data_IF_019141424249
#
_entry.id   IF_019141424249
#
_cell.length_a   1.000
_cell.length_b   1.000
_cell.length_c   1.000
_cell.angle_alpha   90.00
_cell.angle_beta   90.00
_cell.angle_gamma   90.00
#
_symmetry.space_group_name_H-M   'P 1'
#
loop_
_entity.id
_entity.type
_entity.pdbx_description
1 polymer ?
#
# COMPACT_ATOMS: atom_id res chain seq x y z
N UNK A 1 8.85 15.06 -15.19
CA UNK A 1 7.97 14.39 -15.55
C UNK A 1 7.44 13.32 -14.49
N UNK A 2 5.91 14.30 -14.02
CA UNK A 2 5.47 14.10 -12.15
C UNK A 2 4.86 12.79 -12.74
N UNK A 3 5.20 11.81 -12.23
CA UNK A 3 4.50 10.57 -12.29
C UNK A 3 3.95 10.72 -11.01
N UNK A 4 2.73 10.38 -11.00
CA UNK A 4 1.60 11.02 -10.50
C UNK A 4 1.44 9.44 -9.48
N UNK A 5 1.30 10.22 -8.46
CA UNK A 5 1.34 9.26 -6.89
C UNK A 5 -0.17 8.32 -7.31
N UNK A 6 -0.61 8.80 -7.71
CA UNK A 6 -1.85 8.11 -8.67
C UNK A 6 -2.01 6.74 -9.06
N UNK A 7 -0.67 6.83 -10.09
CA UNK A 7 -0.25 5.07 -10.67
C UNK A 7 -0.35 4.09 -9.92
N UNK A 8 -0.05 4.05 -8.56
CA UNK A 8 0.14 3.12 -7.47
C UNK A 8 -1.55 2.58 -7.19
N UNK A 9 -2.10 3.77 -6.57
CA UNK A 9 -3.46 3.41 -5.70
C UNK A 9 -4.20 2.96 -7.11
N UNK A 10 -4.20 3.91 -8.25
CA UNK A 10 -5.03 3.07 -9.50
C UNK A 10 -4.50 1.71 -10.06
N UNK A 11 -3.59 1.16 -10.18
CA UNK A 11 -3.08 0.01 -10.31
C UNK A 11 -4.00 -1.32 -8.99
N UNK A 12 -4.26 -0.98 -8.07
CA UNK A 12 -4.84 -1.22 -7.26
C UNK A 12 -6.27 -0.91 -7.31
N UNK A 13 -6.80 0.04 -7.64
CA UNK A 13 -8.27 0.53 -7.41
C UNK A 13 -8.95 -0.01 -8.37
N UNK A 14 -7.91 -0.11 -9.87
CA UNK A 14 -8.41 -0.01 -11.35
C UNK A 14 -9.10 -1.53 -11.30
N UNK A 15 -9.20 -2.67 -10.89
CA UNK A 15 -9.57 -3.62 -10.43
C UNK A 15 -11.35 -3.71 -9.77
N UNK A 16 -11.66 -2.74 -9.86
CA UNK A 16 -12.98 -1.85 -9.16
C UNK A 16 -14.18 -0.87 -10.03
N UNK A 17 -13.31 -0.73 -11.52
CA UNK A 17 -14.62 0.37 -12.09
C UNK A 17 -14.87 -0.11 -13.28
N UNK A 18 -15.20 -1.04 -13.69
CA UNK A 18 -15.71 -1.58 -14.68
C UNK A 18 -17.07 -2.22 -14.14
N UNK A 19 -17.86 -1.29 -13.66
CA UNK A 19 -19.45 -2.04 -13.94
C UNK A 19 -20.38 -1.05 -13.82
N UNK A 20 -20.93 -0.36 -15.27
CA UNK A 20 -21.52 -0.10 -15.75
C UNK A 20 -21.91 0.00 -17.43
N UNK A 21 -21.87 -0.55 -18.63
CA UNK A 21 -22.01 -0.19 -19.71
C UNK A 21 -23.33 -1.15 -19.64
N UNK A 22 -24.35 0.14 -19.86
CA UNK A 22 -25.27 0.12 -20.67
C UNK A 22 -26.00 1.41 -20.82
N UNK A 23 -25.15 1.61 -22.31
CA UNK A 23 -26.19 2.37 -23.17
C UNK A 23 -24.66 3.20 -24.04
N UNK A 24 -24.58 2.88 -25.32
CA UNK A 24 -23.84 3.89 -26.05
C UNK A 24 -24.17 5.26 -26.35
N UNK A 25 -23.43 6.42 -25.43
CA UNK A 25 -22.93 7.42 -26.03
C UNK A 25 -21.67 8.11 -25.60
N UNK A 26 -21.01 8.47 -26.59
CA UNK A 26 -19.51 8.43 -26.38
C UNK A 26 -19.45 10.05 -26.04
N UNK A 27 -19.28 9.99 -24.36
CA UNK A 27 -19.22 11.25 -23.47
C UNK A 27 -17.36 10.96 -23.50
N UNK A 28 -16.94 12.25 -23.31
CA UNK A 28 -15.59 12.69 -23.35
C UNK A 28 -15.36 12.06 -21.57
N UNK A 29 -14.35 11.31 -21.73
CA UNK A 29 -13.65 10.98 -19.77
C UNK A 29 -13.39 12.37 -19.68
N UNK A 30 -14.26 13.05 -18.35
CA UNK A 30 -13.63 14.52 -17.68
C UNK A 30 -12.78 14.37 -17.28
N UNK A 31 -11.17 14.48 -17.02
CA UNK A 31 -9.98 14.75 -16.61
C UNK A 31 -10.41 15.13 -15.28
N UNK A 32 -11.23 15.85 -15.05
CA UNK A 32 -11.02 16.74 -13.99
C UNK A 32 -11.90 15.66 -12.61
N UNK A 33 -12.59 14.54 -13.41
CA UNK A 33 -13.93 13.74 -12.29
C UNK A 33 -13.16 13.32 -11.39
N UNK A 34 -11.38 12.37 -11.82
CA UNK A 34 -11.12 11.00 -11.31
C UNK A 34 -9.89 11.96 -10.53
N UNK A 35 -9.25 13.08 -10.73
CA UNK A 35 -8.84 13.84 -9.59
C UNK A 35 -9.15 14.02 -8.30
N UNK A 36 -10.54 14.43 -8.52
CA UNK A 36 -11.47 14.99 -7.47
C UNK A 36 -11.58 13.42 -6.59
N UNK A 37 -12.18 12.46 -7.04
CA UNK A 37 -11.86 11.21 -6.07
C UNK A 37 -10.78 10.54 -5.66
N UNK A 38 -9.58 10.84 -6.49
CA UNK A 38 -8.14 10.53 -5.58
C UNK A 38 -7.81 11.03 -4.40
N UNK A 39 -8.15 12.44 -4.76
CA UNK A 39 -7.69 13.41 -3.37
C UNK A 39 -8.85 13.12 -2.60
N UNK A 40 -10.06 13.17 -2.59
CA UNK A 40 -11.01 12.31 -1.86
C UNK A 40 -10.31 11.16 -0.80
N UNK A 41 -10.25 9.95 -1.43
CA UNK A 41 -9.54 8.52 -1.29
C UNK A 41 -8.53 8.90 -0.28
N UNK A 42 -7.41 9.59 -0.87
CA UNK A 42 -6.34 10.18 -0.55
C UNK A 42 -6.61 10.99 1.36
N UNK A 43 -7.81 11.78 1.15
CA UNK A 43 -7.48 12.35 2.34
C UNK A 43 -8.57 11.26 3.36
N UNK A 44 -8.76 10.42 3.11
CA UNK A 44 -9.74 9.13 4.09
C UNK A 44 -8.62 8.76 4.39
N UNK A 45 -7.65 8.00 3.43
CA UNK A 45 -6.62 7.37 3.73
C UNK A 45 -5.70 7.93 5.16
N UNK A 46 -5.88 9.44 5.27
CA UNK A 46 -4.64 9.83 5.83
C UNK A 46 -5.50 9.97 7.34
N UNK A 47 -6.97 9.76 7.19
CA UNK A 47 -7.46 9.46 8.67
C UNK A 47 -7.59 7.84 9.27
N UNK A 48 -6.81 7.10 8.85
CA UNK A 48 -6.16 5.39 9.66
C UNK A 48 -6.69 4.35 8.23
N UNK A 49 -7.60 3.59 8.61
CA UNK A 49 -7.48 2.49 7.73
C UNK A 49 -8.97 2.98 6.89
N UNK A 50 -8.69 2.99 5.75
CA UNK A 50 -9.86 2.79 5.24
C UNK A 50 -9.70 1.31 4.47
N UNK A 51 -11.51 0.97 4.24
CA UNK A 51 -11.98 -0.24 4.20
C UNK A 51 -12.49 -0.12 2.17
N UNK A 52 -12.08 -0.90 1.43
CA UNK A 52 -12.72 -1.68 0.09
C UNK A 52 -13.10 -2.94 -0.48
N UNK A 53 -13.77 -3.38 -1.01
CA UNK A 53 -14.76 -4.55 -1.30
C UNK A 53 -14.46 -4.38 -2.87
N UNK A 54 -14.41 -5.60 -3.37
CA UNK A 54 -14.54 -5.57 -5.30
C UNK A 54 -14.60 -6.83 -5.46
N UNK A 55 -15.20 -7.33 -6.50
CA UNK A 55 -15.47 -8.41 -7.19
C UNK A 55 -14.61 -9.31 -7.88
N UNK A 56 -14.11 -10.41 -7.70
CA UNK A 56 -13.34 -10.90 -9.08
C UNK A 56 -14.10 -11.22 -10.26
N UNK A 57 -13.94 -10.77 -11.23
CA UNK A 57 -14.40 -10.83 -12.64
C UNK A 57 -14.70 -12.36 -13.21
N UNK A 58 -13.24 -13.13 -12.61
CA UNK A 58 -13.18 -14.08 -13.29
C UNK A 58 -14.31 -15.32 -12.68
N UNK A 59 -14.15 -15.16 -11.18
CA UNK A 59 -14.96 -16.17 -10.28
C UNK A 59 -15.45 -15.80 -9.60
N UNK A 60 -15.94 -14.42 -9.53
CA UNK A 60 -17.28 -13.88 -8.65
C UNK A 60 -17.06 -13.64 -7.44
N UNK A 61 -15.42 -14.36 -6.80
CA UNK A 61 -14.81 -13.84 -5.63
C UNK A 61 -14.90 -12.18 -4.83
N UNK A 62 -15.26 -12.22 -3.55
CA UNK A 62 -15.13 -11.32 -2.74
C UNK A 62 -13.52 -11.04 -2.67
N UNK A 63 -12.80 -9.70 -3.24
CA UNK A 63 -11.79 -9.37 -2.76
C UNK A 63 -12.10 -8.23 -1.44
N UNK A 64 -11.05 -8.08 -0.80
CA UNK A 64 -11.11 -7.19 0.56
C UNK A 64 -9.99 -6.61 0.62
N UNK A 65 -10.07 -5.35 1.10
CA UNK A 65 -8.86 -4.54 0.81
C UNK A 65 -9.02 -3.71 2.10
N UNK A 66 -7.83 -3.39 2.85
CA UNK A 66 -7.80 -2.13 3.41
C UNK A 66 -6.37 -1.45 3.87
N UNK A 67 -6.46 -0.10 3.73
CA UNK A 67 -5.14 0.41 2.96
C UNK A 67 -5.16 1.60 4.08
N UNK A 68 -4.01 2.00 4.75
CA UNK A 68 -3.20 3.27 5.51
C UNK A 68 -1.97 3.42 4.68
N UNK A 69 -2.35 5.05 5.13
CA UNK A 69 -0.79 5.69 4.49
C UNK A 69 0.15 6.07 5.46
N UNK A 70 1.17 6.28 5.84
CA UNK A 70 2.32 6.69 6.20
C UNK A 70 1.78 8.40 7.02
N UNK A 71 1.93 9.26 7.84
CA UNK A 71 1.76 10.28 8.66
C UNK A 71 2.51 11.30 8.48
N UNK A 72 3.97 10.67 8.03
CA UNK A 72 5.07 11.29 7.90
C UNK A 72 5.42 10.90 6.36
N UNK A 73 6.02 11.84 5.49
CA UNK A 73 6.54 11.67 4.39
C UNK A 73 8.11 11.95 4.49
N UNK A 74 9.19 11.60 3.90
CA UNK A 74 10.71 11.71 3.54
C UNK A 74 10.79 11.90 1.97
N UNK A 75 11.72 13.25 1.87
CA UNK A 75 12.49 13.76 0.92
C UNK A 75 13.44 12.80 0.56
N UNK A 76 13.40 12.33 -0.64
CA UNK A 76 14.65 11.46 -1.51
C UNK A 76 15.03 12.91 -2.18
N UNK A 77 16.73 12.01 -2.14
CA UNK A 77 17.62 12.38 -2.93
C UNK A 77 17.08 12.24 -5.00
N UNK A 78 18.03 12.85 -5.52
CA UNK A 78 17.97 12.40 -7.13
C UNK A 78 18.26 11.16 -7.43
N UNK A 79 17.70 10.32 -7.98
CA UNK A 79 16.52 10.78 -9.36
C UNK A 79 15.10 10.93 -8.80
N UNK A 80 14.67 10.51 -7.39
CA UNK A 80 13.61 10.15 -6.70
C UNK A 80 13.31 12.02 -6.20
N UNK A 81 13.12 12.94 -6.68
CA UNK A 81 13.32 14.01 -6.00
C UNK A 81 11.99 14.22 -5.13
N UNK A 82 11.19 13.58 -5.37
CA UNK A 82 9.67 13.73 -4.60
C UNK A 82 9.21 13.57 -3.22
N UNK A 83 8.52 14.04 -2.68
CA UNK A 83 8.14 13.10 -1.23
C UNK A 83 7.54 12.17 -1.03
N UNK A 84 8.59 11.12 -0.47
CA UNK A 84 7.90 9.55 -0.66
C UNK A 84 6.68 9.50 0.70
N UNK A 85 6.03 8.93 0.47
CA UNK A 85 4.95 7.73 1.65
C UNK A 85 5.09 6.78 1.32
N UNK A 86 4.89 5.82 2.56
CA UNK A 86 4.50 4.48 2.97
C UNK A 86 3.47 4.31 2.72
N UNK A 87 2.76 3.22 1.92
CA UNK A 87 1.15 2.50 2.44
C UNK A 87 1.35 1.15 2.68
N UNK A 88 0.71 0.60 4.10
CA UNK A 88 0.57 -0.60 4.04
C UNK A 88 -1.14 -1.03 3.42
N UNK A 89 -1.18 -2.19 2.64
CA UNK A 89 -2.36 -2.44 2.11
C UNK A 89 -2.27 -4.06 2.85
N UNK A 90 -3.52 -4.33 2.91
CA UNK A 90 -3.87 -5.80 3.31
C UNK A 90 -4.85 -5.93 2.51
N UNK A 91 -4.48 -7.21 1.73
CA UNK A 91 -5.73 -7.77 0.63
C UNK A 91 -6.07 -8.96 0.99
N UNK A 92 -6.59 -9.26 0.84
CA UNK A 92 -7.61 -11.06 1.05
C UNK A 92 -8.58 -11.48 -0.76
N UNK A 93 -7.68 -12.46 -0.92
CA UNK A 93 -8.47 -13.08 -2.14
C UNK A 93 -8.52 -14.47 -1.70
N UNK A 94 -9.49 -15.05 -2.75
CA UNK A 94 -10.03 -17.13 -2.51
C UNK A 94 -8.75 -17.13 -3.01
N UNK A 95 -7.63 -16.79 -3.77
CA UNK A 95 -6.45 -17.56 -4.43
C UNK A 95 -5.69 -17.49 -3.10
N UNK A 96 -5.20 -16.49 -3.15
CA UNK A 96 -4.28 -16.36 -2.06
C UNK A 96 -4.60 -15.97 -0.49
N UNK A 97 -6.03 -15.48 0.01
CA UNK A 97 -6.43 -16.02 1.48
C UNK A 97 -5.56 -14.25 1.87
N UNK A 98 -5.10 -14.03 2.90
CA UNK A 98 -4.37 -12.74 3.53
C UNK A 98 -2.72 -12.94 2.92
N UNK A 99 -2.57 -11.33 2.88
CA UNK A 99 -1.94 -10.42 2.33
C UNK A 99 -1.69 -8.99 2.95
N UNK A 100 -0.17 -9.05 2.87
CA UNK A 100 0.15 -7.47 3.50
C UNK A 100 1.52 -6.81 2.57
N UNK A 101 1.38 -5.70 1.57
CA UNK A 101 1.35 -5.18 1.10
C UNK A 101 2.62 -4.19 1.38
N UNK A 102 3.61 -3.76 1.76
CA UNK A 102 4.48 -1.88 1.93
C UNK A 102 4.31 -1.87 0.32
N UNK A 103 4.14 -0.43 0.43
CA UNK A 103 4.40 -0.03 -0.99
C UNK A 103 4.63 1.60 -0.86
N UNK A 104 5.73 2.13 -1.84
CA UNK A 104 6.38 3.46 -1.79
C UNK A 104 5.54 3.98 -2.97
N UNK A 105 4.78 5.69 -2.50
CA UNK A 105 4.44 6.52 -3.48
C UNK A 105 5.69 7.01 -4.53
N UNK A 106 6.49 6.82 -4.14
CA UNK A 106 8.63 6.95 -4.88
C UNK A 106 9.42 6.02 -4.19
N UNK A 107 10.35 5.82 -5.47
CA UNK A 107 11.67 5.53 -4.88
C UNK A 107 11.38 3.79 -4.83
N UNK A 108 12.72 3.30 -4.70
CA UNK A 108 12.44 1.45 -5.14
C UNK A 108 13.23 1.13 -3.49
N UNK A 109 12.61 0.66 -2.73
CA UNK A 109 13.26 -0.68 -1.89
C UNK A 109 14.58 -1.71 -2.35
N UNK A 110 14.96 -1.83 -1.80
CA UNK A 110 16.29 -2.63 -1.39
C UNK A 110 15.88 -4.17 -1.13
N UNK A 111 15.69 -5.28 -1.52
CA UNK A 111 15.41 -6.66 -1.12
C UNK A 111 16.08 -7.72 -1.85
N UNK A 112 17.20 -8.16 -1.12
CA UNK A 112 17.95 -9.41 -1.30
C UNK A 112 18.46 -10.69 -0.54
N UNK A 113 17.78 -11.35 -1.22
CA UNK A 113 17.26 -12.68 -0.18
C UNK A 113 18.34 -13.77 -0.30
N UNK A 114 19.47 -13.46 -1.15
CA UNK A 114 20.81 -13.60 -1.10
C UNK A 114 21.68 -13.65 0.09
N UNK A 115 21.92 -12.30 0.58
CA UNK A 115 22.30 -12.21 1.75
C UNK A 115 21.42 -12.27 3.23
N UNK A 116 20.36 -12.03 3.05
CA UNK A 116 19.08 -12.26 3.96
C UNK A 116 18.93 -11.05 4.60
N UNK A 117 18.97 -9.84 3.49
CA UNK A 117 18.55 -8.27 3.85
C UNK A 117 16.97 -8.10 3.12
N UNK A 118 16.50 -9.03 2.75
CA UNK A 118 14.74 -8.81 2.74
C UNK A 118 13.84 -9.10 3.44
N UNK A 119 14.03 -7.68 4.40
CA UNK A 119 13.23 -7.94 5.66
C UNK A 119 12.82 -5.97 5.76
N UNK A 120 12.19 -5.76 6.54
CA UNK A 120 11.72 -4.65 6.92
C UNK A 120 11.54 -4.85 8.63
N UNK A 121 11.99 -3.47 9.31
CA UNK A 121 11.67 -3.78 10.53
C UNK A 121 10.28 -3.19 11.43
N UNK A 122 9.39 -3.65 11.49
CA UNK A 122 8.08 -3.04 12.21
C UNK A 122 8.00 -3.40 13.62
N UNK A 123 7.71 -1.69 14.04
CA UNK A 123 7.38 -1.66 15.75
C UNK A 123 5.70 -1.35 15.74
N UNK A 124 5.14 -2.22 16.69
CA UNK A 124 3.66 -1.94 17.29
C UNK A 124 3.78 -0.95 18.33
N UNK A 125 3.27 0.63 18.12
CA UNK A 125 3.15 1.14 19.72
C UNK A 125 4.52 1.44 20.32
N UNK A 126 4.91 0.79 21.20
CA UNK A 126 6.03 0.94 22.47
C UNK A 126 6.62 -0.76 22.42
N UNK A 127 6.00 -1.67 21.76
CA UNK A 127 6.69 -2.97 22.12
C UNK A 127 8.32 -2.87 20.97
N UNK A 128 8.79 -3.97 21.58
CA UNK A 128 9.75 -4.68 20.60
C UNK A 128 10.26 -4.52 19.23
N UNK A 129 10.79 -3.79 18.40
CA UNK A 129 11.12 -3.61 16.96
C UNK A 129 11.36 -5.43 16.70
N UNK A 130 9.74 -5.96 15.15
CA UNK A 130 10.09 -7.16 14.48
C UNK A 130 10.62 -6.89 13.52
N UNK A 131 11.42 -7.60 12.72
CA UNK A 131 11.79 -8.24 11.52
C UNK A 131 10.70 -9.22 10.86
N UNK A 132 10.23 -8.71 9.67
CA UNK A 132 9.18 -9.13 8.91
C UNK A 132 10.32 -9.47 7.48
N UNK A 133 10.34 -10.83 6.83
CA UNK A 133 11.29 -11.02 5.83
C UNK A 133 9.96 -10.54 4.47
N UNK A 134 10.68 -10.12 3.27
CA UNK A 134 9.81 -10.09 2.32
C UNK A 134 10.26 -10.67 1.20
N UNK A 135 9.36 -10.79 -0.15
CA UNK A 135 9.22 -10.87 -1.13
C UNK A 135 8.77 -9.82 -2.14
N UNK A 136 9.32 -9.62 -3.21
CA UNK A 136 9.04 -8.78 -4.64
C UNK A 136 8.15 -9.29 -5.01
N UNK A 137 7.46 -8.59 -5.49
CA UNK A 137 6.18 -8.47 -6.82
C UNK A 137 6.57 -9.14 -7.56
N UNK A 138 5.73 -10.51 -8.28
CA UNK A 138 5.94 -11.44 -9.51
C UNK A 138 6.09 -10.52 -10.60
N UNK A 139 5.83 -9.41 -11.09
CA UNK A 139 6.42 -8.51 -12.07
C UNK A 139 7.61 -7.70 -12.15
N UNK A 140 8.21 -8.49 -11.06
CA UNK A 140 9.95 -7.58 -10.55
C UNK A 140 9.45 -6.26 -10.16
N UNK A 141 8.34 -5.65 -9.75
CA UNK A 141 8.53 -4.00 -9.13
C UNK A 141 8.99 -4.20 -7.87
N UNK A 142 9.61 -3.04 -8.00
CA UNK A 142 10.86 -2.51 -6.44
C UNK A 142 10.16 -1.86 -5.91
N UNK A 143 8.68 -1.05 -5.67
CA UNK A 143 7.80 0.19 -5.08
C UNK A 143 7.14 -0.70 -4.63
N UNK A 144 7.03 -2.23 -4.51
CA UNK A 144 6.12 -3.22 -3.36
C UNK A 144 7.43 -4.48 -3.04
N UNK A 145 6.57 -4.59 -1.89
CA UNK A 145 7.27 -5.85 -0.79
C UNK A 145 5.89 -6.17 -0.20
N UNK A 146 5.84 -7.35 -0.22
CA UNK A 146 5.11 -8.61 0.37
C UNK A 146 5.27 -8.92 1.77
N UNK A 147 4.98 -8.82 2.59
CA UNK A 147 5.48 -9.70 3.75
C UNK A 147 5.28 -10.99 3.81
N UNK A 148 6.06 -11.43 4.21
CA UNK A 148 6.28 -13.66 4.19
C UNK A 148 4.71 -13.64 5.30
N UNK A 149 4.86 -13.46 6.96
CA UNK A 149 4.12 -13.93 7.67
C UNK A 149 2.74 -12.71 8.21
N UNK A 150 1.83 -12.10 7.12
CA UNK A 150 0.83 -11.70 6.84
C UNK A 150 -0.36 -11.83 8.16
N UNK A 151 -0.63 -12.85 8.76
CA UNK A 151 -1.16 -13.56 9.47
C UNK A 151 -0.79 -12.53 10.99
N UNK A 152 0.57 -12.49 11.22
CA UNK A 152 1.30 -12.37 12.50
C UNK A 152 1.35 -10.51 12.43
N UNK A 153 1.46 -10.30 11.44
CA UNK A 153 1.50 -8.69 11.33
C UNK A 153 -0.60 -8.09 11.74
N UNK A 154 -1.38 -8.86 10.71
CA UNK A 154 -2.18 -8.12 10.98
C UNK A 154 -2.98 -8.50 12.47
N UNK A 155 -2.58 -9.50 13.25
CA UNK A 155 -2.59 -9.61 14.41
C UNK A 155 -2.35 -8.59 15.69
N UNK A 156 -0.96 -7.95 15.16
CA UNK A 156 -0.54 -7.19 15.93
C UNK A 156 -0.98 -6.00 15.00
N UNK A 157 -1.13 -5.77 14.16
CA UNK A 157 -1.95 -4.42 13.43
C UNK A 157 -3.68 -3.83 14.16
N UNK A 158 -4.24 -4.76 14.47
CA UNK A 158 -5.62 -4.93 15.03
C UNK A 158 -5.66 -3.98 15.99
N UNK A 159 -4.66 -3.77 16.91
CA UNK A 159 -4.92 -2.86 18.74
C UNK A 159 -3.88 -2.00 18.03
N UNK A 160 -3.29 -2.16 17.24
CA UNK A 160 -2.38 -1.04 17.50
C UNK A 160 -2.58 1.04 16.84
N UNK A 161 -2.21 1.53 18.27
CA UNK A 161 -2.39 2.90 17.57
C UNK A 161 -1.52 3.36 16.75
N UNK A 162 0.13 3.13 17.16
CA UNK A 162 1.09 3.30 15.97
C UNK A 162 1.40 2.30 15.56
N UNK A 163 2.08 2.07 13.93
CA UNK A 163 3.12 1.40 13.69
C UNK A 163 4.16 2.04 12.61
N UNK A 164 5.34 1.34 13.16
CA UNK A 164 6.58 2.40 12.63
C UNK A 164 7.41 1.16 11.34
N UNK A 165 7.50 1.33 10.64
CA UNK A 165 7.90 0.44 9.51
C UNK A 165 9.36 1.47 9.15
N UNK A 166 10.39 0.73 9.29
CA UNK A 166 11.66 0.57 8.81
C UNK A 166 12.12 -0.05 7.58
N UNK A 167 11.95 0.74 6.49
CA UNK A 167 12.49 -0.09 5.42
C UNK A 167 13.95 0.20 4.09
N UNK A 168 14.47 -0.56 4.11
CA UNK A 168 15.91 -0.21 2.87
C UNK A 168 15.24 -0.11 1.49
N UNK A 169 15.76 1.98 1.31
CA UNK A 169 15.77 1.87 -0.05
C UNK A 169 17.12 2.16 -1.23
N UNK A 170 17.16 1.97 -2.07
CA UNK A 170 17.78 2.07 -2.80
C UNK A 170 18.39 3.27 -2.68
N UNK A 171 19.91 3.95 -2.62
CA UNK A 171 20.72 5.09 -2.10
C UNK A 171 20.25 5.99 -1.47
N UNK A 172 19.11 5.53 -0.70
CA UNK A 172 18.46 6.34 0.19
C UNK A 172 18.61 5.76 1.95
N UNK A 173 19.09 4.62 1.58
CA UNK A 173 19.26 3.58 3.14
C UNK A 173 18.16 3.33 3.49
N UNK A 174 18.27 2.80 4.97
CA UNK A 174 16.76 2.12 5.69
C UNK A 174 16.41 4.21 6.09
N UNK A 175 15.10 3.92 5.67
CA UNK A 175 14.19 5.45 5.91
C UNK A 175 12.55 4.69 6.89
N UNK A 176 12.65 5.48 7.92
CA UNK A 176 11.48 5.60 8.85
C UNK A 176 10.06 5.65 8.26
N UNK A 177 8.98 5.19 8.15
CA UNK A 177 7.61 6.12 8.55
C UNK A 177 6.72 5.54 9.62
N UNK A 178 5.99 6.14 9.76
CA UNK A 178 5.04 6.32 10.54
C UNK A 178 3.23 6.17 10.71
N UNK A 179 2.77 5.49 10.68
CA UNK A 179 1.25 5.00 10.45
C UNK A 179 0.72 5.21 11.96
N UNK A 180 -0.29 6.49 11.65
CA UNK A 180 -1.16 6.54 13.09
C UNK A 180 -2.67 6.27 12.75
N UNK A 181 -3.22 4.83 13.60
CA UNK A 181 -4.21 4.23 13.35
C UNK A 181 -5.40 4.90 13.99
N UNK A 182 -5.90 5.52 13.66
CA UNK A 182 -7.00 6.71 14.38
C UNK A 182 -8.45 5.92 15.29
N UNK A 183 -8.27 4.39 14.48
CA UNK A 183 -9.72 3.13 14.65
C UNK A 183 -8.25 1.79 14.70
N UNK A 184 -9.32 1.11 15.35
CA UNK A 184 -8.72 -0.60 15.16
C UNK A 184 -8.79 -1.14 13.89
N UNK A 185 -7.98 -1.83 13.45
CA UNK A 185 -7.86 -2.64 12.37
C UNK A 185 -9.24 -3.42 12.31
N UNK A 186 -10.39 -3.49 11.28
CA UNK A 186 -11.37 -4.46 11.18
C UNK A 186 -10.87 -5.38 10.49
N UNK A 187 -10.66 -6.47 10.72
CA UNK A 187 -10.31 -7.78 9.53
C UNK A 187 -10.23 -8.80 9.84
#
# INVERSE_FOLDING_TARGET
MKKSILGIICSILAIAFTNSCNNATKAKANENDSTAIEDSLYNEIKKGWVYKNSVDEMDGSIIKLATIVSSNAIQFDSPYEDSTKLYICIRNTKEYGNEVMIMASNGQFVSNEFDGTNYVTVRFDNDAPIKFYTSIPANGSFDALFLENPKKFIKLAKNAKTIKIKAPFFIEGSQVFTFKTKKSLVW
#
